data_IF_239291763591
#
_entry.id   IF_239291763591
#
_cell.length_a   1.000
_cell.length_b   1.000
_cell.length_c   1.000
_cell.angle_alpha   90.00
_cell.angle_beta   90.00
_cell.angle_gamma   90.00
#
_symmetry.space_group_name_H-M   'P 1'
#
loop_
_entity.id
_entity.type
_entity.pdbx_description
1 polymer ?
#
# COMPACT_ATOMS: atom_id res chain seq x y z
N UNK A 1 -15.66 -23.17 -7.85
CA UNK A 1 -14.46 -22.44 -7.30
C UNK A 1 -15.26 -22.44 -5.48
N UNK A 2 -15.54 -21.64 -5.52
CA UNK A 2 -15.81 -21.44 -4.09
C UNK A 2 -15.51 -22.39 -3.06
N UNK A 3 -16.33 -23.44 -3.32
CA UNK A 3 -16.36 -24.86 -2.84
C UNK A 3 -14.96 -25.34 -2.55
N UNK A 4 -13.95 -25.10 -3.83
CA UNK A 4 -12.90 -26.00 -3.51
C UNK A 4 -11.90 -25.39 -2.66
N UNK A 5 -11.81 -23.89 -2.19
CA UNK A 5 -11.21 -22.90 -1.67
C UNK A 5 -11.68 -23.43 -0.29
N UNK A 6 -13.21 -23.47 -0.13
CA UNK A 6 -13.44 -23.91 1.52
C UNK A 6 -13.30 -25.42 1.75
N UNK A 7 -13.40 -26.10 1.00
CA UNK A 7 -12.45 -27.37 1.26
C UNK A 7 -11.21 -27.51 1.57
N UNK A 8 -10.14 -26.24 0.74
CA UNK A 8 -9.05 -26.42 1.36
C UNK A 8 -8.53 -25.75 2.61
N UNK A 9 -9.73 -25.02 2.95
CA UNK A 9 -9.50 -24.04 4.36
C UNK A 9 -9.90 -24.68 5.65
N UNK A 10 -11.28 -26.12 5.28
CA UNK A 10 -11.75 -26.88 6.21
C UNK A 10 -10.30 -27.99 6.35
N UNK A 11 -9.42 -28.52 5.29
CA UNK A 11 -8.78 -29.30 5.35
C UNK A 11 -7.54 -28.77 6.33
N UNK A 12 -6.73 -27.52 5.82
CA UNK A 12 -5.60 -26.72 6.21
C UNK A 12 -6.28 -26.75 8.39
N UNK A 13 -7.37 -26.14 8.45
CA UNK A 13 -8.04 -26.31 9.71
C UNK A 13 -7.95 -27.77 10.59
N UNK A 14 -8.14 -29.13 9.60
CA UNK A 14 -8.28 -29.96 10.21
C UNK A 14 -6.64 -30.20 10.53
N UNK A 15 -5.61 -30.13 9.35
CA UNK A 15 -4.50 -30.27 9.42
C UNK A 15 -3.43 -29.63 10.73
N UNK A 16 -4.12 -28.61 10.91
CA UNK A 16 -3.34 -27.76 11.72
C UNK A 16 -3.33 -28.80 13.56
N UNK A 17 -4.12 -29.92 13.68
CA UNK A 17 -3.52 -30.52 14.75
C UNK A 17 -2.64 -31.36 14.48
N UNK A 18 -1.91 -31.69 13.69
CA UNK A 18 -1.19 -32.72 12.93
C UNK A 18 0.65 -31.85 12.72
N UNK A 19 0.17 -30.96 12.25
CA UNK A 19 1.61 -30.18 11.74
C UNK A 19 2.35 -29.51 13.02
N UNK A 20 3.01 -29.41 12.74
CA UNK A 20 3.75 -28.18 13.70
C UNK A 20 3.46 -26.49 13.02
N UNK A 21 3.13 -25.78 13.75
CA UNK A 21 2.93 -24.18 13.58
C UNK A 21 4.20 -23.81 12.49
N UNK A 22 5.13 -23.73 12.24
CA UNK A 22 5.49 -23.31 11.20
C UNK A 22 5.39 -23.88 9.92
N UNK A 23 4.98 -25.78 9.55
CA UNK A 23 4.96 -26.17 9.08
C UNK A 23 3.05 -25.18 8.55
N UNK A 24 2.28 -25.58 9.33
CA UNK A 24 1.02 -25.62 8.86
C UNK A 24 0.59 -23.40 8.39
N UNK A 25 1.67 -22.69 9.34
CA UNK A 25 1.80 -21.34 8.69
C UNK A 25 2.32 -21.04 7.08
N UNK A 26 3.34 -22.30 6.91
CA UNK A 26 4.34 -21.91 5.40
C UNK A 26 2.66 -22.11 4.63
N UNK A 27 1.95 -23.53 4.87
CA UNK A 27 0.63 -24.03 3.98
C UNK A 27 -0.14 -23.15 4.26
N UNK A 28 -0.43 -22.22 5.08
CA UNK A 28 -1.55 -21.01 5.18
C UNK A 28 -1.39 -19.89 4.49
N UNK A 29 0.04 -19.35 4.23
CA UNK A 29 0.20 -18.32 3.31
C UNK A 29 0.20 -19.36 2.20
N UNK A 30 1.24 -20.03 1.75
CA UNK A 30 0.44 -20.55 0.37
C UNK A 30 -0.95 -20.11 -0.20
N UNK A 31 -1.84 -20.76 0.46
CA UNK A 31 -2.86 -20.82 0.02
C UNK A 31 -3.52 -19.64 -0.29
N UNK A 32 -2.84 -18.40 1.35
CA UNK A 32 -3.42 -16.74 1.29
C UNK A 32 -2.85 -16.44 -0.38
N UNK A 33 -1.58 -16.47 -0.59
CA UNK A 33 -1.32 -15.80 -2.23
C UNK A 33 -1.56 -16.48 -3.09
N UNK A 34 -2.16 -17.90 -3.25
CA UNK A 34 -2.61 -18.58 -4.18
C UNK A 34 -4.08 -17.95 -4.62
N UNK A 35 -5.32 -17.39 -3.65
CA UNK A 35 -6.17 -16.64 -3.23
C UNK A 35 -6.28 -15.28 -3.77
N UNK A 36 -5.00 -14.98 -3.52
CA UNK A 36 -4.99 -13.64 -3.75
C UNK A 36 -4.33 -13.43 -5.68
N UNK A 37 -3.73 -14.03 -5.94
CA UNK A 37 -4.11 -14.52 -7.23
C UNK A 37 -4.71 -14.88 -8.07
N UNK A 38 -5.69 -15.47 -7.61
CA UNK A 38 -7.12 -15.86 -8.15
C UNK A 38 -8.14 -15.15 -7.81
N UNK A 39 -7.93 -14.34 -7.47
CA UNK A 39 -8.70 -12.75 -6.78
C UNK A 39 -10.16 -13.21 -6.53
N UNK A 40 -9.94 -13.73 -4.95
CA UNK A 40 -10.93 -14.64 -4.06
C UNK A 40 -10.62 -14.21 -2.95
N UNK A 41 -11.08 -12.96 -2.20
CA UNK A 41 -11.18 -12.33 -1.32
C UNK A 41 -12.06 -12.89 -0.30
N UNK A 42 -13.29 -13.12 -0.41
CA UNK A 42 -13.97 -13.79 0.95
C UNK A 42 -13.62 -15.11 1.44
N UNK A 43 -12.62 -15.95 0.47
CA UNK A 43 -12.03 -17.11 0.94
C UNK A 43 -10.83 -16.58 1.44
N UNK A 44 -9.89 -15.91 1.64
CA UNK A 44 -8.71 -14.96 1.71
C UNK A 44 -8.89 -14.67 3.21
N UNK A 45 -10.55 -13.74 3.61
CA UNK A 45 -10.69 -13.14 4.69
C UNK A 45 -11.14 -14.92 5.54
N UNK A 46 -11.83 -15.36 5.00
CA UNK A 46 -11.98 -16.46 6.40
C UNK A 46 -10.77 -17.39 6.20
N UNK A 47 -10.14 -17.65 5.40
CA UNK A 47 -8.65 -17.90 5.85
C UNK A 47 -8.10 -17.08 7.21
N UNK A 48 -8.10 -15.85 6.81
CA UNK A 48 -7.24 -15.19 7.97
C UNK A 48 -8.00 -14.80 9.15
N UNK A 49 -9.20 -15.11 8.95
CA UNK A 49 -10.02 -15.04 10.29
C UNK A 49 -9.78 -16.92 10.91
N UNK A 50 -9.33 -17.71 10.45
CA UNK A 50 -9.30 -19.07 10.37
C UNK A 50 -7.83 -19.04 11.39
N UNK A 51 -6.87 -18.34 10.69
CA UNK A 51 -5.87 -18.23 10.35
C UNK A 51 -5.30 -17.33 12.40
N UNK A 52 -5.43 -16.19 12.55
CA UNK A 52 -5.49 -15.48 13.85
C UNK A 52 -6.02 -16.36 15.05
N UNK A 53 -6.89 -17.32 15.10
CA UNK A 53 -6.94 -18.18 16.62
C UNK A 53 -6.59 -18.89 16.62
N UNK A 54 -5.46 -19.22 15.70
CA UNK A 54 -4.15 -20.63 15.86
C UNK A 54 -3.10 -19.60 16.48
N UNK A 55 -2.70 -18.41 15.58
CA UNK A 55 -1.47 -17.13 15.84
C UNK A 55 -1.73 -16.97 17.53
N UNK A 56 -3.02 -16.13 17.83
CA UNK A 56 -3.56 -15.53 19.27
C UNK A 56 -2.86 -17.16 20.15
N UNK A 57 -3.35 -18.13 19.94
CA UNK A 57 -2.94 -19.56 20.67
C UNK A 57 -1.43 -20.02 20.89
N UNK A 58 -0.57 -20.07 19.69
CA UNK A 58 0.73 -20.20 19.91
C UNK A 58 1.73 -18.67 20.46
N UNK A 59 0.81 -17.81 20.19
CA UNK A 59 1.23 -16.21 21.04
C UNK A 59 1.30 -16.25 22.59
N UNK A 60 0.09 -17.19 23.13
CA UNK A 60 0.05 -17.38 24.19
C UNK A 60 0.48 -18.56 24.83
N UNK A 61 0.75 -19.84 24.34
CA UNK A 61 1.42 -20.71 24.72
C UNK A 61 2.88 -21.08 24.66
N UNK A 62 3.69 -19.50 24.19
CA UNK A 62 4.95 -19.67 23.75
C UNK A 62 5.09 -17.88 23.82
N UNK A 63 4.92 -17.25 25.24
CA UNK A 63 5.07 -15.82 25.17
C UNK A 63 6.91 -15.22 24.50
N UNK A 64 7.66 -15.67 24.78
CA UNK A 64 8.98 -15.43 24.31
C UNK A 64 9.37 -15.45 23.31
N UNK A 65 8.09 -16.42 22.24
CA UNK A 65 8.52 -16.59 20.76
C UNK A 65 8.42 -15.46 19.68
N UNK A 66 9.58 -14.69 18.88
CA UNK A 66 9.07 -13.57 18.48
C UNK A 66 8.13 -13.77 17.34
N UNK A 67 6.60 -13.34 17.45
CA UNK A 67 5.85 -13.70 16.37
C UNK A 67 5.43 -12.37 15.70
N UNK A 68 6.46 -11.66 15.57
CA UNK A 68 6.25 -10.28 14.95
C UNK A 68 5.87 -11.00 13.36
N UNK A 69 6.94 -11.33 12.83
CA UNK A 69 6.13 -12.17 11.28
C UNK A 69 5.62 -12.63 10.79
N UNK A 70 4.59 -13.16 11.79
CA UNK A 70 3.71 -13.96 11.61
C UNK A 70 2.83 -13.08 11.58
N UNK A 71 2.31 -12.42 12.39
CA UNK A 71 1.28 -11.27 12.81
C UNK A 71 0.94 -10.60 11.80
N UNK A 72 2.36 -9.83 10.81
CA UNK A 72 2.74 -9.34 9.64
C UNK A 72 2.23 -9.96 8.65
N UNK A 73 2.16 -11.51 8.46
CA UNK A 73 1.24 -12.36 7.35
C UNK A 73 -0.08 -12.34 7.87
N UNK A 74 0.29 -12.82 8.80
CA UNK A 74 -1.49 -12.28 9.10
C UNK A 74 -2.48 -11.21 8.53
N UNK A 75 -1.53 -9.96 8.81
CA UNK A 75 -2.24 -8.78 8.42
C UNK A 75 -2.28 -8.41 6.98
N UNK A 76 -1.33 -9.54 6.21
CA UNK A 76 -1.43 -9.59 4.51
C UNK A 76 -2.32 -10.42 3.94
N UNK A 77 -2.63 -11.72 5.00
CA UNK A 77 -4.01 -12.21 4.61
C UNK A 77 -5.69 -11.62 4.74
N UNK A 78 -5.20 -10.36 5.84
CA UNK A 78 -6.48 -10.08 5.88
C UNK A 78 -6.78 -8.94 4.58
N UNK A 79 -5.52 -8.22 4.18
CA UNK A 79 -5.20 -7.42 2.70
C UNK A 79 -5.81 -8.29 1.99
N UNK A 80 -5.29 -9.17 1.78
CA UNK A 80 -5.65 -10.20 0.66
C UNK A 80 -7.60 -10.48 0.37
N UNK A 81 -8.20 -10.52 1.52
CA UNK A 81 -9.30 -10.19 1.83
C UNK A 81 -10.15 -9.06 1.85
N UNK A 82 -9.14 -7.81 1.88
CA UNK A 82 -9.75 -6.50 1.40
C UNK A 82 -9.97 -6.22 2.83
N UNK A 83 -10.08 -6.75 3.84
CA UNK A 83 -10.42 -6.43 5.29
C UNK A 83 -9.24 -5.84 5.62
N UNK A 84 -9.31 -4.57 5.49
CA UNK A 84 -8.47 -3.34 6.23
C UNK A 84 -8.48 -3.33 7.53
N UNK A 85 -9.66 -3.19 8.02
CA UNK A 85 -9.95 -3.26 9.54
C UNK A 85 -9.41 -3.85 10.16
N UNK A 86 -9.27 -5.14 10.38
CA UNK A 86 -8.78 -6.26 10.55
C UNK A 86 -7.34 -5.97 10.29
N UNK A 87 -6.62 -6.03 9.43
CA UNK A 87 -5.39 -5.82 8.84
C UNK A 87 -4.23 -5.22 9.81
N UNK A 88 -5.36 -3.40 9.71
CA UNK A 88 -4.97 -2.64 10.69
C UNK A 88 -4.92 -2.74 11.81
N UNK A 89 -5.97 -3.17 13.07
CA UNK A 89 -5.64 -3.97 13.96
C UNK A 89 -4.80 -4.87 14.73
N UNK A 90 -4.40 -5.81 13.63
CA UNK A 90 -3.10 -7.00 13.66
C UNK A 90 -1.85 -6.17 13.68
N UNK A 91 -1.92 -5.69 12.54
CA UNK A 91 -0.30 -4.66 13.18
C UNK A 91 -0.39 -3.78 13.92
N UNK A 92 -1.40 -2.60 14.36
CA UNK A 92 -1.09 -1.72 14.97
C UNK A 92 -1.23 -2.60 16.30
N UNK A 93 -1.30 -3.75 17.01
CA UNK A 93 -1.57 -4.69 18.20
C UNK A 93 -0.14 -5.21 18.42
N UNK A 94 0.15 -5.88 17.20
CA UNK A 94 1.15 -7.16 17.37
C UNK A 94 2.71 -6.26 16.67
N UNK A 95 2.64 -5.13 15.76
CA UNK A 95 3.46 -5.04 15.04
C UNK A 95 3.70 -3.19 14.27
N UNK A 96 3.46 -2.66 15.48
CA UNK A 96 3.20 -1.11 15.02
C UNK A 96 4.05 -0.46 14.01
N UNK A 97 5.36 -1.37 14.23
CA UNK A 97 6.54 -0.32 13.77
C UNK A 97 6.44 -0.48 12.24
N UNK A 98 5.73 -1.12 11.78
CA UNK A 98 5.21 -1.57 9.82
C UNK A 98 3.83 -1.23 9.92
N UNK A 99 2.92 -0.34 10.17
CA UNK A 99 1.40 -0.51 10.42
C UNK A 99 1.27 0.40 8.78
N UNK A 100 1.66 1.72 9.35
CA UNK A 100 1.98 2.70 8.05
C UNK A 100 2.13 2.27 6.59
N UNK A 101 3.43 1.68 6.37
CA UNK A 101 3.65 1.40 5.04
C UNK A 101 2.98 0.09 4.30
N UNK A 102 2.55 -0.81 5.42
CA UNK A 102 1.62 -2.00 5.46
C UNK A 102 0.26 -1.56 5.25
N UNK A 103 -0.22 -0.76 5.56
CA UNK A 103 -1.54 -0.17 5.49
C UNK A 103 -1.76 0.27 3.71
N UNK A 104 -1.02 1.42 3.65
CA UNK A 104 -1.11 2.04 2.18
C UNK A 104 -1.17 1.07 0.94
N UNK A 105 -0.22 0.11 1.23
CA UNK A 105 -0.43 -1.17 0.07
C UNK A 105 -2.16 -2.15 0.45
N UNK A 106 -2.41 -2.34 1.77
CA UNK A 106 -3.52 -2.76 1.62
C UNK A 106 -4.88 -1.70 1.70
N UNK A 107 -4.93 -0.42 1.77
CA UNK A 107 -5.52 0.20 1.30
C UNK A 107 -5.51 0.40 -0.43
N UNK A 108 -4.41 0.53 -1.34
CA UNK A 108 -4.45 0.40 -2.35
C UNK A 108 -5.35 -0.87 -3.20
N UNK A 109 -4.91 -1.98 -2.48
CA UNK A 109 -5.90 -2.89 -3.00
C UNK A 109 -7.24 -3.10 -2.42
N UNK A 110 -7.51 -2.56 -1.75
CA UNK A 110 -9.15 -2.54 -1.25
C UNK A 110 -9.72 -0.89 -2.41
N UNK A 111 -9.13 -0.59 -2.52
CA UNK A 111 -9.40 0.78 -3.63
C UNK A 111 -9.76 1.31 -2.69
N UNK A 112 -9.41 1.54 -1.22
CA UNK A 112 -9.49 2.63 -0.34
C UNK A 112 -8.86 3.70 -0.68
N UNK A 113 -8.56 4.34 -1.75
CA UNK A 113 -7.57 5.53 -2.24
C UNK A 113 -7.50 6.26 -1.74
N UNK A 114 -8.39 7.43 -0.49
CA UNK A 114 -8.69 8.37 0.14
C UNK A 114 -7.80 8.24 1.84
N UNK A 115 -8.17 6.73 2.34
CA UNK A 115 -7.25 6.50 2.95
C UNK A 115 -5.63 6.11 2.77
N UNK A 116 -5.13 5.47 1.56
CA UNK A 116 -3.66 5.31 1.23
C UNK A 116 -3.53 6.92 1.03
N UNK A 117 -3.85 7.98 0.00
CA UNK A 117 -3.44 8.95 -0.02
C UNK A 117 -3.25 9.50 1.57
N UNK A 118 -3.78 9.63 2.75
CA UNK A 118 -3.83 10.36 3.90
C UNK A 118 -2.59 9.69 4.10
N UNK A 119 -2.07 8.47 4.30
CA UNK A 119 -1.00 7.45 4.43
C UNK A 119 0.16 8.27 3.79
N UNK A 120 -0.07 8.19 2.58
CA UNK A 120 1.07 8.68 1.28
C UNK A 120 1.63 9.97 1.85
N UNK A 121 0.63 10.99 1.80
CA UNK A 121 1.23 12.69 2.51
C UNK A 121 1.83 12.82 4.06
N UNK A 122 1.47 11.60 5.22
CA UNK A 122 1.99 12.03 6.20
C UNK A 122 3.19 11.16 6.18
N UNK A 123 3.90 10.07 5.52
CA UNK A 123 4.86 9.60 4.97
C UNK A 123 5.66 10.29 4.42
N UNK A 124 5.01 11.68 3.57
CA UNK A 124 5.66 12.77 3.22
C UNK A 124 6.37 11.84 1.25
N UNK A 125 5.76 11.02 0.60
CA UNK A 125 6.15 9.78 0.09
C UNK A 125 5.47 10.35 -1.55
N UNK A 126 6.60 10.23 -2.36
CA UNK A 126 6.44 10.21 -3.72
C UNK A 126 7.01 9.54 -4.69
N UNK A 127 6.67 8.36 -4.69
CA UNK A 127 7.04 7.17 -5.51
C UNK A 127 6.14 6.65 -6.10
N UNK A 128 6.22 5.27 -6.43
CA UNK A 128 5.45 4.76 -8.12
C UNK A 128 3.79 4.43 -7.14
N UNK A 129 3.73 3.90 -5.82
CA UNK A 129 2.40 4.52 -5.21
C UNK A 129 1.84 5.53 -5.57
N UNK A 130 2.54 6.42 -5.19
CA UNK A 130 2.03 8.01 -5.79
C UNK A 130 1.55 8.26 -6.96
N UNK A 131 2.14 7.83 -7.80
CA UNK A 131 1.80 7.71 -9.61
C UNK A 131 0.22 7.01 -9.27
N UNK A 132 0.30 5.91 -8.97
CA UNK A 132 -1.04 5.50 -8.98
C UNK A 132 -1.65 5.83 -8.46
N UNK A 133 -1.94 6.81 -7.17
CA UNK A 133 -3.07 7.30 -6.52
C UNK A 133 -3.58 8.45 -7.41
N UNK A 134 -2.11 9.01 -7.93
CA UNK A 134 -2.64 10.56 -8.78
C UNK A 134 -3.60 10.18 -10.07
N UNK A 135 -3.24 9.01 -10.44
CA UNK A 135 -4.18 8.51 -11.60
C UNK A 135 -5.47 7.85 -10.88
N UNK A 136 -5.88 7.54 -10.07
CA UNK A 136 -6.85 6.86 -9.07
C UNK A 136 -7.71 8.20 -8.79
N UNK A 137 -7.19 8.91 -7.91
CA UNK A 137 -7.46 10.19 -6.81
C UNK A 137 -8.23 11.14 -7.97
N UNK A 138 -7.64 11.57 -9.10
CA UNK A 138 -7.84 12.32 -9.99
C UNK A 138 -8.19 11.32 -11.32
N UNK A 139 -9.64 10.93 -11.15
CA UNK A 139 -10.38 10.54 -12.71
C UNK A 139 -11.34 11.66 -13.08
N UNK A 140 -11.18 12.30 -11.79
CA UNK A 140 -12.15 13.68 -11.73
C UNK A 140 -11.31 15.21 -10.87
N UNK A 141 -11.97 15.78 -11.82
CA UNK A 141 -11.52 17.23 -10.86
C UNK A 141 -12.36 17.62 -9.34
N UNK A 142 -11.81 16.47 -8.92
CA UNK A 142 -12.28 16.98 -7.42
C UNK A 142 -11.20 17.92 -6.46
N UNK A 143 -11.88 18.10 -5.15
CA UNK A 143 -10.42 19.00 -4.41
C UNK A 143 -9.64 17.72 -3.85
N UNK A 144 -10.11 17.06 -3.50
CA UNK A 144 -9.04 15.68 -3.30
C UNK A 144 -8.06 15.45 -4.07
N UNK A 145 -8.52 15.53 -5.41
CA UNK A 145 -7.31 15.54 -6.74
C UNK A 145 -6.32 16.68 -6.24
N UNK A 146 -6.83 17.85 -6.17
CA UNK A 146 -6.34 18.99 -6.68
C UNK A 146 -5.29 19.35 -5.17
N UNK A 147 -5.69 18.90 -4.22
CA UNK A 147 -4.85 18.76 -2.84
C UNK A 147 -3.50 17.78 -3.04
N UNK A 148 -3.80 16.77 -3.93
CA UNK A 148 -2.89 15.54 -3.74
C UNK A 148 -1.76 16.21 -4.57
N UNK A 149 -2.47 16.70 -5.94
CA UNK A 149 -1.60 16.98 -7.05
C UNK A 149 -0.82 18.17 -6.42
N UNK A 150 -1.20 19.36 -5.47
CA UNK A 150 -0.47 19.87 -5.01
C UNK A 150 0.65 19.44 -3.44
N UNK A 151 0.54 18.55 -3.08
CA UNK A 151 1.45 17.69 -2.74
C UNK A 151 1.97 17.21 -3.01
N UNK A 152 2.04 16.74 -4.71
CA UNK A 152 3.20 15.83 -4.78
C UNK A 152 4.38 17.17 -5.55
N UNK A 153 3.69 18.12 -5.91
CA UNK A 153 4.63 19.52 -6.73
C UNK A 153 5.21 19.92 -5.52
N UNK A 154 4.39 20.10 -4.21
CA UNK A 154 5.22 20.84 -3.13
C UNK A 154 6.56 19.71 -2.88
N UNK A 155 6.31 18.22 -2.96
CA UNK A 155 7.33 16.80 -2.58
C UNK A 155 8.56 17.66 -4.09
N UNK A 156 7.97 17.58 -4.66
CA UNK A 156 9.37 17.36 -5.84
C UNK A 156 10.16 18.35 -5.87
N UNK A 157 9.40 19.91 -5.01
CA UNK A 157 10.38 21.04 -5.69
C UNK A 157 11.59 20.99 -4.05
N UNK A 158 11.48 19.68 -3.02
CA UNK A 158 11.99 20.00 -2.10
C UNK A 158 13.08 18.75 -1.93
N UNK A 159 12.50 18.03 -3.00
CA UNK A 159 13.74 16.55 -3.42
C UNK A 159 15.08 17.11 -4.30
N UNK A 160 16.03 16.23 -4.15
CA UNK A 160 16.93 16.55 -4.95
C UNK A 160 16.22 17.18 -6.76
N UNK A 161 17.27 17.75 -7.43
CA UNK A 161 16.81 18.33 -8.41
C UNK A 161 16.45 17.49 -9.72
N UNK A 162 15.33 17.40 -9.97
CA UNK A 162 14.97 16.65 -10.97
C UNK A 162 15.51 16.37 -12.24
N UNK A 163 16.63 15.30 -12.31
CA UNK A 163 17.56 15.73 -13.26
C UNK A 163 16.84 14.55 -14.55
N UNK A 164 17.48 14.32 -15.79
CA UNK A 164 17.16 13.68 -16.74
C UNK A 164 17.21 12.25 -16.46
N UNK A 165 17.98 11.77 -15.36
CA UNK A 165 18.19 10.21 -14.56
C UNK A 165 17.09 10.50 -13.31
N UNK A 166 16.54 11.14 -13.52
CA UNK A 166 15.30 10.83 -12.37
C UNK A 166 14.18 10.44 -13.06
N UNK A 167 14.20 9.13 -13.07
CA UNK A 167 12.77 8.32 -14.07
C UNK A 167 11.50 8.60 -13.33
N UNK A 168 11.84 8.41 -11.25
CA UNK A 168 10.86 8.58 -11.01
C UNK A 168 9.91 10.26 -10.77
N UNK A 169 10.87 11.10 -10.35
CA UNK A 169 10.27 12.38 -10.19
C UNK A 169 9.89 12.98 -11.95
N UNK A 170 10.52 12.49 -12.74
CA UNK A 170 9.92 13.04 -14.02
C UNK A 170 8.75 12.29 -14.39
N UNK A 171 8.38 11.00 -14.20
CA UNK A 171 7.18 10.16 -14.21
C UNK A 171 5.94 10.78 -13.82
N UNK A 172 5.77 11.43 -12.50
CA UNK A 172 5.12 12.25 -11.47
C UNK A 172 4.81 13.59 -12.29
N UNK A 173 5.93 14.03 -12.56
CA UNK A 173 5.27 15.86 -13.26
C UNK A 173 4.41 15.73 -15.04
N UNK A 174 5.16 14.38 -15.78
CA UNK A 174 4.40 13.73 -17.01
C UNK A 174 2.93 13.60 -16.25
N UNK A 175 2.51 12.61 -14.78
CA UNK A 175 1.45 12.44 -14.94
C UNK A 175 0.39 13.86 -14.78
N UNK A 176 0.64 14.42 -14.16
CA UNK A 176 0.26 15.86 -13.53
C UNK A 176 -0.39 16.52 -14.66
N UNK A 177 0.61 16.49 -15.38
CA UNK A 177 0.75 17.17 -17.07
C UNK A 177 -0.52 16.70 -17.96
N UNK A 178 -0.41 15.59 -17.49
CA UNK A 178 -1.32 14.54 -18.80
C UNK A 178 -3.19 14.58 -17.64
N UNK A 179 -3.16 14.27 -16.26
CA UNK A 179 -4.07 15.21 -15.71
C UNK A 179 -4.86 16.20 -16.04
N UNK A 180 -4.02 17.56 -15.85
CA UNK A 180 -4.42 18.34 -16.20
C UNK A 180 -5.16 19.18 -17.48
N UNK A 181 -4.29 18.06 -19.07
CA UNK A 181 -4.91 18.21 -20.21
C UNK A 181 -6.24 17.19 -19.95
N UNK A 182 -6.17 16.17 -19.70
CA UNK A 182 -7.32 15.46 -19.68
C UNK A 182 -8.34 15.69 -18.63
N UNK A 183 -8.18 16.45 -18.21
CA UNK A 183 -9.70 17.18 -16.94
C UNK A 183 -10.21 18.60 -17.30
N UNK A 184 -9.15 19.03 -18.46
CA UNK A 184 -9.59 20.92 -19.19
C UNK A 184 -8.94 21.28 -17.69
N UNK A 185 -8.29 21.18 -16.44
CA UNK A 185 -7.65 22.26 -15.28
C UNK A 185 -6.85 22.84 -16.06
N UNK A 186 -7.27 24.00 -15.63
CA UNK A 186 -6.04 24.96 -15.29
C UNK A 186 -5.70 25.03 -14.12
N UNK A 187 -4.31 24.85 -14.12
CA UNK A 187 -3.77 25.14 -13.04
C UNK A 187 -3.54 26.28 -11.74
N UNK A 188 -4.03 26.13 -10.31
CA UNK A 188 -4.17 27.30 -9.47
C UNK A 188 -3.08 28.57 -9.37
N UNK A 189 -3.44 28.77 -9.04
CA UNK A 189 -1.84 30.14 -8.91
C UNK A 189 -0.80 29.34 -7.85
N UNK A 190 -1.40 28.71 -6.83
CA UNK A 190 -0.24 27.83 -5.97
C UNK A 190 0.60 26.71 -7.00
N UNK A 191 -0.43 26.02 -7.33
CA UNK A 191 0.36 24.83 -8.33
C UNK A 191 1.11 25.35 -9.56
N UNK A 192 1.16 26.65 -10.58
CA UNK A 192 1.51 27.72 -10.89
C UNK A 192 3.30 27.87 -10.43
N UNK A 193 3.02 28.37 -9.61
CA UNK A 193 4.37 28.79 -8.87
C UNK A 193 4.90 27.47 -8.54
N UNK A 194 4.26 26.59 -8.00
CA UNK A 194 5.32 25.30 -7.89
C UNK A 194 6.41 24.96 -9.38
N UNK A 195 4.94 24.19 -10.28
CA UNK A 195 5.51 24.18 -11.73
C UNK A 195 6.66 25.06 -11.97
N UNK A 196 6.50 26.10 -11.92
CA UNK A 196 7.35 27.43 -12.77
C UNK A 196 9.08 27.17 -11.37
N UNK A 197 9.00 27.08 -10.19
CA UNK A 197 10.14 26.59 -9.01
C UNK A 197 10.48 25.41 -9.91
N UNK A 198 9.84 24.41 -10.10
CA UNK A 198 10.45 23.18 -10.75
C UNK A 198 11.23 23.52 -12.18
N UNK A 199 11.05 24.12 -13.32
CA UNK A 199 11.26 24.64 -14.55
C UNK A 199 13.10 25.57 -13.79
N UNK A 200 12.53 26.54 -13.13
CA UNK A 200 13.67 27.35 -13.18
C UNK A 200 14.81 26.12 -12.03
N UNK A 201 14.54 24.92 -11.40
CA UNK A 201 15.37 24.48 -10.80
C UNK A 201 16.32 23.28 -11.71
N UNK A 202 15.60 22.98 -12.44
CA UNK A 202 15.79 22.30 -13.85
C UNK A 202 16.63 23.33 -15.09
N UNK A 203 16.59 24.43 -14.92
CA UNK A 203 17.65 25.18 -15.73
C UNK A 203 18.52 25.79 -15.01
N UNK A 204 18.81 25.48 -13.47
CA UNK A 204 20.18 26.09 -13.09
C UNK A 204 21.01 25.26 -13.94
N UNK A 205 22.31 26.44 -14.16
CA UNK A 205 23.73 25.49 -14.91
C UNK A 205 24.28 24.37 -13.81
N UNK A 206 24.64 23.72 -14.20
CA UNK A 206 25.07 22.22 -13.09
C UNK A 206 26.54 23.16 -12.49
N UNK A 207 26.73 23.61 -11.43
CA UNK A 207 28.24 24.52 -10.72
C UNK A 207 28.96 23.03 -11.12
N UNK A 208 29.92 23.59 -11.84
CA UNK A 208 31.24 22.89 -12.18
C UNK A 208 31.31 22.51 -10.13
N UNK A 209 31.98 21.58 -10.27
CA UNK A 209 32.53 20.65 -9.02
C UNK A 209 33.93 21.31 -9.30
N UNK A 210 34.52 21.37 -8.13
CA UNK A 210 36.37 21.84 -8.22
C UNK A 210 36.63 20.54 -8.19
#
# INVERSE_FOLDING_TARGET
QNAVAEKHIATLSAEAQTLTFAEWEDATNEIGEVLKEIGHPEAAQKLAVSAEAIYLSQAKAWPDEDMSRSFQRLAELYGYGNDTVNAKRVLHQHVPSLEEEAMIDHYMNAKQWSQARELMINADRVDNKNLMLLRQICSENTPECQEHITFTLKKLTTQASITRQDDTGNQQLYQIGNIFHRLGIIPGAEQQALIQALYNKAAEPKKATP
#
